data_IF_619112982597
#
_entry.id   IF_619112982597
#
_cell.length_a   1.000
_cell.length_b   1.000
_cell.length_c   1.000
_cell.angle_alpha   90.00
_cell.angle_beta   90.00
_cell.angle_gamma   90.00
#
_symmetry.space_group_name_H-M   'P 1'
#
loop_
_entity.id
_entity.type
_entity.pdbx_description
1 polymer ?
#
# COMPACT_ATOMS: atom_id res chain seq x y z
N UNK A 1 -0.35 -30.14 -4.31
CA UNK A 1 0.37 -29.17 -3.13
C UNK A 1 0.26 -28.29 -2.88
N UNK A 2 -0.54 -27.60 -2.60
CA UNK A 2 -1.21 -26.51 -1.62
C UNK A 2 -1.91 -26.67 -0.23
N UNK A 3 -1.88 -27.91 -0.08
CA UNK A 3 -2.32 -28.43 1.29
C UNK A 3 -1.29 -28.19 2.30
N UNK A 4 -0.03 -28.06 2.54
CA UNK A 4 0.85 -28.58 3.21
C UNK A 4 1.95 -27.03 3.93
N UNK A 5 1.50 -26.28 3.35
CA UNK A 5 2.21 -24.83 3.78
C UNK A 5 1.35 -23.82 4.06
N UNK A 6 0.40 -23.83 5.12
CA UNK A 6 -0.06 -22.80 5.64
C UNK A 6 0.94 -21.85 5.78
N UNK A 7 1.22 -20.80 5.63
CA UNK A 7 2.02 -19.86 5.68
C UNK A 7 1.63 -18.85 6.77
N UNK A 8 1.68 -18.90 7.89
CA UNK A 8 1.13 -18.06 8.90
C UNK A 8 1.03 -16.71 8.24
N UNK A 9 0.51 -16.05 8.19
CA UNK A 9 -0.05 -14.51 7.63
C UNK A 9 1.66 -13.33 8.22
N UNK A 10 1.24 -13.85 9.89
CA UNK A 10 2.85 -12.83 10.27
C UNK A 10 3.92 -13.21 9.92
N UNK A 11 4.41 -14.65 9.85
CA UNK A 11 5.24 -14.80 9.02
C UNK A 11 5.73 -14.84 7.42
N UNK A 12 4.82 -14.03 6.83
CA UNK A 12 5.04 -13.67 5.51
C UNK A 12 4.95 -12.28 6.00
N UNK A 13 3.96 -11.32 6.39
CA UNK A 13 4.31 -10.27 6.78
C UNK A 13 5.97 -9.59 7.55
N UNK A 14 6.43 -10.57 8.44
CA UNK A 14 7.58 -10.41 8.99
C UNK A 14 8.87 -10.24 7.98
N UNK A 15 8.80 -11.60 6.98
CA UNK A 15 9.36 -11.62 5.79
C UNK A 15 9.83 -10.47 4.78
N UNK A 16 8.12 -9.77 4.29
CA UNK A 16 8.36 -9.13 3.84
C UNK A 16 8.86 -8.09 3.79
N UNK A 17 8.96 -7.29 5.39
CA UNK A 17 8.99 -5.97 5.77
C UNK A 17 10.56 -6.23 6.03
N UNK A 18 11.42 -7.35 6.48
CA UNK A 18 12.59 -7.40 6.76
C UNK A 18 13.31 -7.12 5.69
N UNK A 19 13.12 -8.03 4.40
CA UNK A 19 13.40 -7.70 3.21
C UNK A 19 13.59 -6.24 2.80
N UNK A 20 12.43 -5.68 3.18
CA UNK A 20 12.08 -4.32 2.27
C UNK A 20 12.98 -3.28 3.28
N UNK A 21 13.17 -3.35 4.48
CA UNK A 21 13.98 -2.96 5.26
C UNK A 21 15.37 -2.95 5.02
N UNK A 22 15.52 -3.84 4.47
CA UNK A 22 17.16 -4.06 3.66
C UNK A 22 17.96 -3.53 2.20
N UNK A 23 16.71 -3.50 1.86
CA UNK A 23 16.82 -2.91 0.14
C UNK A 23 16.41 -1.66 0.32
N UNK A 24 15.38 -0.59 1.27
CA UNK A 24 15.64 0.26 1.24
C UNK A 24 16.65 0.84 2.18
N UNK A 25 16.78 0.23 3.19
CA UNK A 25 18.16 0.80 4.07
C UNK A 25 19.65 1.20 2.77
N UNK A 26 19.74 0.24 2.36
CA UNK A 26 20.64 -0.31 1.29
C UNK A 26 20.67 1.07 0.12
N UNK A 27 19.65 1.14 -0.06
CA UNK A 27 18.98 2.80 -1.10
C UNK A 27 19.43 3.72 -0.67
N UNK A 28 18.87 3.77 0.57
CA UNK A 28 19.10 5.33 1.28
C UNK A 28 20.53 5.44 1.88
N UNK A 29 21.37 4.31 2.19
CA UNK A 29 22.97 4.44 2.45
C UNK A 29 23.54 4.57 1.08
N UNK A 30 23.15 4.11 -0.51
CA UNK A 30 23.54 4.82 -1.03
C UNK A 30 23.35 6.37 -2.11
N UNK A 31 22.22 6.46 -1.58
CA UNK A 31 21.93 8.05 -1.94
C UNK A 31 22.08 8.92 -1.26
N UNK A 32 22.45 8.70 0.21
CA UNK A 32 22.61 10.05 0.81
C UNK A 32 21.58 10.84 1.92
N UNK A 33 20.07 10.38 1.62
CA UNK A 33 18.98 10.78 1.75
C UNK A 33 18.83 10.73 2.92
N UNK A 34 19.40 10.33 4.40
CA UNK A 34 19.58 10.09 5.32
C UNK A 34 19.49 11.74 6.26
N UNK A 35 20.58 12.21 5.80
CA UNK A 35 21.60 13.70 6.57
C UNK A 35 20.03 14.65 6.37
N UNK A 36 19.74 14.45 4.51
CA UNK A 36 18.28 15.85 4.73
C UNK A 36 17.38 15.21 5.11
N UNK A 37 17.34 13.74 5.70
CA UNK A 37 16.08 13.62 6.30
C UNK A 37 15.52 14.01 7.57
N UNK A 38 16.94 13.68 8.13
CA UNK A 38 17.62 14.43 9.94
C UNK A 38 16.95 15.59 10.02
N UNK A 39 17.52 16.54 8.92
CA UNK A 39 17.66 17.67 9.11
C UNK A 39 16.06 18.52 8.71
N UNK A 40 15.45 18.15 7.71
CA UNK A 40 14.10 18.08 7.68
C UNK A 40 13.33 17.43 9.33
N UNK A 41 13.37 16.34 9.19
CA UNK A 41 12.84 16.02 10.81
C UNK A 41 12.84 17.08 12.47
N UNK A 42 14.50 17.88 12.35
CA UNK A 42 14.44 18.64 13.10
C UNK A 42 13.78 19.74 12.90
N UNK A 43 13.66 20.49 11.83
CA UNK A 43 13.01 21.77 11.32
C UNK A 43 11.10 21.28 11.36
N UNK A 44 11.07 20.18 11.90
CA UNK A 44 9.14 20.12 11.54
C UNK A 44 8.88 18.73 12.17
N UNK A 45 9.34 18.76 13.69
CA UNK A 45 8.95 17.68 14.53
C UNK A 45 7.39 16.91 14.08
N UNK A 46 6.51 17.46 13.80
CA UNK A 46 5.26 17.41 13.90
C UNK A 46 5.48 16.59 12.88
N UNK A 47 6.25 15.78 11.50
CA UNK A 47 5.97 15.14 11.07
C UNK A 47 6.18 13.61 11.43
N UNK A 48 6.92 13.73 12.45
CA UNK A 48 6.94 12.85 13.27
C UNK A 48 5.85 11.72 13.45
N UNK A 49 5.02 12.77 14.09
CA UNK A 49 3.35 12.47 14.54
C UNK A 49 2.92 11.41 13.48
N UNK A 50 2.79 12.12 12.47
CA UNK A 50 2.16 11.77 11.03
C UNK A 50 2.75 10.76 10.29
N UNK A 51 4.32 10.36 10.56
CA UNK A 51 5.07 9.05 9.90
C UNK A 51 4.54 8.11 11.31
N UNK A 52 4.71 8.54 12.16
CA UNK A 52 4.15 7.60 13.27
C UNK A 52 2.38 6.97 13.06
N UNK A 53 1.48 7.57 12.58
CA UNK A 53 0.42 7.48 12.61
C UNK A 53 0.30 7.07 11.17
N UNK A 54 0.73 7.38 9.78
CA UNK A 54 0.83 6.51 8.58
C UNK A 54 1.39 5.22 8.79
N UNK A 55 2.18 4.78 9.79
CA UNK A 55 3.21 3.69 10.40
C UNK A 55 2.38 3.09 10.66
N UNK A 56 1.72 3.16 11.93
CA UNK A 56 0.90 2.33 12.50
C UNK A 56 -0.68 2.23 11.79
N UNK A 57 -1.25 2.91 10.81
CA UNK A 57 -2.41 2.80 9.88
C UNK A 57 -1.79 1.34 8.80
N UNK A 58 -0.92 1.54 8.10
CA UNK A 58 0.13 0.67 7.70
C UNK A 58 -0.14 -0.26 7.77
N UNK A 59 0.89 -0.42 9.25
CA UNK A 59 0.98 -1.85 9.60
C UNK A 59 -1.04 -2.60 9.77
N UNK A 60 -1.82 -2.12 10.30
CA UNK A 60 -3.06 -2.48 10.50
C UNK A 60 -3.68 -3.08 8.65
N UNK A 61 -3.82 -1.95 7.91
CA UNK A 61 -3.31 -2.70 6.62
C UNK A 61 -3.32 -3.52 5.82
N UNK A 62 -1.87 -3.67 6.38
CA UNK A 62 -0.67 -5.01 5.85
C UNK A 62 -1.68 -6.23 6.75
N UNK A 63 -2.17 -5.81 8.00
CA UNK A 63 -2.40 -7.97 8.69
C UNK A 63 -3.51 -8.39 7.88
N UNK A 64 -4.50 -7.11 7.47
CA UNK A 64 -5.53 -7.40 6.47
C UNK A 64 -5.21 -7.96 5.38
N UNK A 65 -4.41 -7.36 4.75
CA UNK A 65 -4.02 -7.84 3.46
C UNK A 65 -3.29 -9.22 3.49
N UNK A 66 -2.34 -9.36 4.44
CA UNK A 66 -1.58 -10.45 4.49
C UNK A 66 -2.51 -11.73 4.91
N UNK A 67 -3.86 -11.39 6.13
CA UNK A 67 -4.66 -12.44 6.46
C UNK A 67 -5.87 -12.48 5.18
N UNK A 68 -6.23 -11.66 4.38
CA UNK A 68 -6.40 -12.02 3.05
C UNK A 68 -6.38 -13.02 2.12
N UNK A 69 -4.63 -12.78 1.82
CA UNK A 69 -4.15 -13.63 1.01
C UNK A 69 -4.31 -15.15 2.10
N UNK A 70 -4.09 -15.31 3.09
CA UNK A 70 -3.95 -16.79 3.52
C UNK A 70 -5.32 -17.34 3.25
N UNK A 71 -6.23 -16.79 4.11
CA UNK A 71 -7.83 -17.25 3.96
C UNK A 71 -7.85 -17.24 2.71
N UNK A 72 -8.02 -16.72 1.55
CA UNK A 72 -9.03 -16.38 0.63
C UNK A 72 -7.85 -16.13 -1.23
N UNK A 73 -6.79 -16.53 -0.93
CA UNK A 73 -5.44 -16.47 -1.52
C UNK A 73 -5.21 -15.08 -2.25
N UNK A 74 -4.16 -14.77 -3.20
CA UNK A 74 -3.74 -13.73 -3.48
C UNK A 74 -4.60 -13.12 -4.83
N UNK A 75 -5.00 -13.96 -5.71
CA UNK A 75 -6.03 -13.44 -6.63
C UNK A 75 -7.64 -12.46 -5.92
N UNK A 76 -8.51 -13.26 -4.57
CA UNK A 76 -9.00 -12.28 -3.79
C UNK A 76 -8.40 -11.18 -3.72
N UNK A 77 -7.21 -11.31 -2.42
CA UNK A 77 -6.79 -9.91 -2.58
C UNK A 77 -6.65 -9.00 -3.42
N UNK A 78 -5.86 -9.12 -4.52
CA UNK A 78 -6.15 -8.30 -6.14
C UNK A 78 -7.36 -7.62 -6.37
N UNK A 79 -8.47 -8.49 -6.31
CA UNK A 79 -9.66 -7.98 -6.94
C UNK A 79 -10.22 -7.42 -5.83
N UNK A 80 -10.33 -7.37 -4.50
CA UNK A 80 -10.68 -6.56 -3.10
C UNK A 80 -9.62 -4.86 -3.17
N UNK A 81 -8.02 -5.39 -3.80
CA UNK A 81 -7.80 -3.61 -3.65
C UNK A 81 -8.00 -3.26 -4.65
N UNK A 82 -7.73 -3.69 -6.29
CA UNK A 82 -8.58 -2.75 -7.41
C UNK A 82 -9.86 -2.07 -7.24
N UNK A 83 -10.96 -3.08 -6.71
CA UNK A 83 -11.86 -2.29 -6.38
C UNK A 83 -11.95 -1.31 -5.19
N UNK A 84 -10.95 -0.91 -4.13
CA UNK A 84 -10.87 -0.61 -3.41
C UNK A 84 -10.18 0.88 -4.20
N UNK A 85 -9.20 0.40 -4.46
CA UNK A 85 -8.74 1.84 -5.27
C UNK A 85 -9.52 2.40 -6.34
N UNK A 86 -10.68 1.84 -7.61
CA UNK A 86 -11.15 2.30 -8.40
C UNK A 86 -11.91 3.31 -7.36
N UNK A 87 -12.69 3.11 -6.42
CA UNK A 87 -13.98 3.80 -6.28
C UNK A 87 -13.22 4.88 -5.34
N UNK A 88 -12.24 4.74 -4.63
CA UNK A 88 -11.44 6.21 -4.20
C UNK A 88 -11.23 6.97 -5.16
N UNK A 89 -10.97 6.52 -6.83
CA UNK A 89 -11.08 7.22 -7.86
C UNK A 89 -12.09 7.99 -8.66
N UNK A 90 -13.00 6.95 -8.22
CA UNK A 90 -14.66 7.41 -8.78
C UNK A 90 -15.05 8.80 -7.53
N UNK A 91 -14.94 8.70 -6.27
CA UNK A 91 -15.50 9.55 -5.49
C UNK A 91 -14.46 10.49 -5.81
N UNK A 92 -13.05 10.68 -6.08
CA UNK A 92 -12.17 11.94 -6.05
C UNK A 92 -12.91 13.04 -7.34
N UNK A 93 -13.53 12.04 -8.38
CA UNK A 93 -13.48 12.51 -9.96
C UNK A 93 -14.82 13.43 -9.10
N UNK A 94 -15.99 12.88 -8.52
CA UNK A 94 -17.15 13.38 -7.91
C UNK A 94 -17.36 14.44 -7.46
N UNK A 95 -15.98 14.43 -6.16
CA UNK A 95 -15.84 15.48 -5.09
C UNK A 95 -15.14 16.39 -5.61
N UNK A 96 -14.07 16.43 -6.45
CA UNK A 96 -13.36 17.34 -7.19
C UNK A 96 -14.12 18.10 -8.53
N UNK A 97 -15.09 17.26 -8.93
CA UNK A 97 -16.01 17.73 -9.99
C UNK A 97 -14.53 18.08 -11.11
N UNK A 98 -13.54 17.41 -11.79
CA UNK A 98 -12.18 17.08 -12.55
C UNK A 98 -12.94 16.70 -13.75
N UNK A 99 -13.31 17.33 -15.13
CA UNK A 99 -13.76 16.67 -16.46
C UNK A 99 -12.95 15.63 -16.66
N UNK A 100 -13.40 14.36 -16.65
CA UNK A 100 -12.86 13.34 -17.07
C UNK A 100 -13.44 13.46 -18.20
N UNK A 101 -11.87 12.92 -19.17
CA UNK A 101 -12.10 12.33 -20.68
C UNK A 101 -12.75 11.25 -20.86
N UNK A 102 -13.66 11.55 -22.86
CA UNK A 102 -14.65 10.07 -23.06
C UNK A 102 -14.07 8.68 -22.43
N UNK A 103 -12.43 8.88 -22.76
CA UNK A 103 -11.07 7.52 -22.58
C UNK A 103 -11.54 7.35 -21.40
N UNK A 104 -11.37 7.86 -20.36
CA UNK A 104 -11.54 7.71 -18.97
C UNK A 104 -12.88 6.73 -18.29
N UNK A 105 -13.93 7.62 -19.11
CA UNK A 105 -14.98 6.59 -18.83
C UNK A 105 -15.37 5.45 -19.49
N UNK A 106 -14.37 4.96 -20.57
CA UNK A 106 -14.35 4.07 -21.62
C UNK A 106 -13.51 2.73 -20.53
N UNK A 107 -12.50 3.39 -19.45
CA UNK A 107 -11.80 2.57 -19.03
C UNK A 107 -11.94 2.60 -17.82
N UNK A 108 -12.93 3.01 -17.49
CA UNK A 108 -13.67 3.32 -16.01
C UNK A 108 -14.56 1.89 -16.23
N UNK A 109 -15.95 1.61 -17.30
CA UNK A 109 -16.46 0.75 -17.71
C UNK A 109 -15.87 -0.43 -18.07
N UNK A 110 -14.97 -0.41 -18.45
CA UNK A 110 -14.01 -1.52 -18.47
C UNK A 110 -13.51 -2.31 -17.48
N UNK A 111 -13.36 -1.40 -16.60
CA UNK A 111 -12.52 -2.18 -15.05
C UNK A 111 -14.08 -2.67 -14.16
N UNK A 112 -15.00 -2.32 -14.62
CA UNK A 112 -16.31 -3.05 -13.64
C UNK A 112 -16.57 -3.87 -14.81
N UNK A 113 -16.59 -4.45 -16.04
CA UNK A 113 -16.95 -5.76 -16.78
C UNK A 113 -16.17 -6.66 -16.30
N UNK A 114 -14.67 -6.51 -16.07
CA UNK A 114 -13.59 -7.73 -15.42
C UNK A 114 -13.84 -8.06 -14.21
#
# INVERSE_FOLDING_TARGET
>A
MRAHYQTSSNHMMLNVNLWSTLFLGAGILFTGELWEFLSFTERYPSIISNILLFGLTSALGQSFIFMTVVYFGPLTCSIITTTRKFFTILASVVLFANPISPVQWVGTVLVFLG
#
